data_IF_513998140779
#
_entry.id   IF_513998140779
#
_cell.length_a   1.000
_cell.length_b   1.000
_cell.length_c   1.000
_cell.angle_alpha   90.00
_cell.angle_beta   90.00
_cell.angle_gamma   90.00
#
_symmetry.space_group_name_H-M   'P 1'
#
loop_
_entity.id
_entity.type
_entity.pdbx_description
1 polymer ?
#
# COMPACT_ATOMS: atom_id res chain seq x y z
N UNK A 1 6.90 -0.05 -5.21
CA UNK A 1 5.99 -0.02 -4.48
C UNK A 1 5.24 0.55 -4.99
N UNK A 2 3.80 1.36 -4.96
CA UNK A 2 2.84 2.05 -5.80
C UNK A 2 1.90 2.78 -4.84
N UNK A 3 1.88 3.93 -5.12
CA UNK A 3 0.72 5.20 -4.10
C UNK A 3 -0.51 4.74 -5.34
N UNK A 4 -1.44 4.77 -4.12
CA UNK A 4 -3.09 4.32 -5.10
C UNK A 4 -3.99 4.97 -4.34
N UNK A 5 -4.80 4.65 -4.49
CA UNK A 5 -5.79 5.54 -3.98
C UNK A 5 -6.54 7.21 -4.58
N UNK A 6 -6.91 7.69 -3.20
CA UNK A 6 -7.54 8.92 -3.96
C UNK A 6 -6.23 10.06 -4.44
N UNK A 7 -5.01 10.04 -3.70
CA UNK A 7 -3.90 10.72 -4.04
C UNK A 7 -3.48 11.02 -5.29
N UNK A 8 -2.88 9.51 -5.92
CA UNK A 8 -2.77 9.15 -6.86
C UNK A 8 -3.90 8.83 -8.04
N UNK A 9 -5.53 9.10 -7.68
CA UNK A 9 -6.45 9.46 -8.88
C UNK A 9 -6.95 10.54 -9.26
N UNK A 10 -6.00 11.72 -8.34
CA UNK A 10 -6.07 13.13 -8.35
C UNK A 10 -7.52 13.64 -7.84
N UNK A 11 -8.21 13.09 -6.98
CA UNK A 11 -9.28 12.97 -6.20
C UNK A 11 -9.19 12.95 -4.84
N UNK A 12 -7.62 13.39 -3.74
CA UNK A 12 -8.16 13.32 -2.41
C UNK A 12 -8.91 14.45 -1.63
N UNK A 13 -9.43 13.92 -0.72
CA UNK A 13 -10.09 14.67 0.13
C UNK A 13 -9.55 15.36 1.38
N UNK A 14 -9.94 16.45 1.94
CA UNK A 14 -9.16 16.77 3.36
C UNK A 14 -8.72 15.99 4.11
N UNK A 15 -8.97 14.80 4.85
CA UNK A 15 -9.31 13.62 5.53
C UNK A 15 -8.76 12.77 4.98
N UNK A 16 -8.35 12.29 3.68
CA UNK A 16 -7.81 11.43 3.25
C UNK A 16 -6.97 10.89 3.10
N UNK A 17 -6.39 9.54 3.29
CA UNK A 17 -4.86 8.78 3.71
C UNK A 17 -3.90 8.83 2.71
N UNK A 18 -2.76 8.39 2.50
CA UNK A 18 -2.22 8.35 1.71
C UNK A 18 -1.88 6.91 1.23
N UNK A 19 -2.70 6.31 0.94
CA UNK A 19 -2.48 4.69 0.44
C UNK A 19 -0.96 4.47 -0.23
N UNK A 20 0.24 3.57 0.50
CA UNK A 20 0.92 2.92 -0.47
C UNK A 20 1.18 1.39 -0.06
N UNK A 21 0.98 1.01 -1.58
CA UNK A 21 1.24 -0.48 -1.40
C UNK A 21 2.54 -1.03 -1.30
N UNK A 22 3.09 -1.89 -0.85
CA UNK A 22 4.67 -2.49 -0.64
C UNK A 22 4.29 -4.25 -1.35
N UNK A 23 4.86 -4.10 -2.30
CA UNK A 23 4.60 -5.47 -3.01
C UNK A 23 5.54 -6.01 -2.76
N UNK A 24 5.58 -7.53 -2.02
CA UNK A 24 6.42 -8.76 -2.17
C UNK A 24 5.99 -9.70 -2.77
N UNK A 25 7.25 -10.62 -3.09
CA UNK A 25 7.16 -11.90 -3.58
C UNK A 25 6.15 -12.80 -3.33
N UNK A 26 5.93 -12.89 -1.97
CA UNK A 26 4.80 -13.92 -1.25
C UNK A 26 4.94 -13.23 -0.12
N UNK A 27 3.83 -13.39 0.47
CA UNK A 27 2.98 -13.26 2.03
C UNK A 27 3.60 -14.64 2.97
N UNK A 28 4.14 -13.97 3.62
CA UNK A 28 5.33 -15.14 4.96
C UNK A 28 3.72 -15.15 6.28
N UNK A 29 4.35 -16.30 7.05
CA UNK A 29 3.05 -16.68 8.12
C UNK A 29 2.90 -15.66 8.66
N UNK A 30 4.21 -14.61 8.94
CA UNK A 30 4.75 -13.19 9.55
C UNK A 30 3.94 -11.97 9.04
N UNK A 31 3.03 -12.48 7.93
CA UNK A 31 2.30 -11.09 7.34
C UNK A 31 1.62 -10.24 8.63
N UNK A 32 0.70 -10.36 9.62
CA UNK A 32 0.40 -9.63 10.86
C UNK A 32 1.51 -8.66 11.33
N UNK A 33 2.50 -9.33 11.90
CA UNK A 33 3.66 -8.59 12.67
C UNK A 33 4.54 -7.50 11.49
N UNK A 34 4.49 -8.18 10.17
CA UNK A 34 5.42 -7.19 9.06
C UNK A 34 4.31 -6.44 8.71
N UNK A 35 2.81 -6.19 8.77
CA UNK A 35 1.71 -5.04 8.37
C UNK A 35 1.95 -4.65 9.79
N UNK A 36 2.11 -5.16 11.08
CA UNK A 36 2.06 -3.86 12.05
C UNK A 36 3.57 -3.03 12.10
N UNK A 37 4.86 -3.76 12.18
CA UNK A 37 5.91 -3.06 11.65
C UNK A 37 5.87 -1.98 10.68
N UNK A 38 5.37 -2.26 9.36
CA UNK A 38 5.30 -1.09 8.42
C UNK A 38 4.59 0.48 9.33
N UNK A 39 3.05 0.22 10.05
CA UNK A 39 2.73 1.17 10.50
C UNK A 39 3.54 1.47 11.38
N UNK A 40 4.29 1.06 12.16
CA UNK A 40 5.15 1.43 12.99
C UNK A 40 6.10 2.31 12.95
N UNK A 41 6.38 2.12 11.73
CA UNK A 41 7.62 2.60 10.76
C UNK A 41 6.85 4.31 10.02
N UNK A 42 6.04 3.88 9.38
CA UNK A 42 5.18 5.50 8.81
C UNK A 42 4.56 6.25 10.18
N UNK A 43 4.16 5.86 11.38
CA UNK A 43 3.99 6.90 12.33
C UNK A 43 4.40 7.61 12.57
N UNK A 44 5.90 7.22 12.56
CA UNK A 44 7.17 8.13 12.91
C UNK A 44 7.61 9.27 12.18
N UNK A 45 6.93 9.05 10.94
CA UNK A 45 6.56 10.22 9.35
C UNK A 45 5.24 10.86 9.75
N UNK A 46 4.46 10.50 9.52
CA UNK A 46 3.00 10.81 9.02
C UNK A 46 1.96 9.84 9.43
N UNK A 47 1.09 9.97 10.18
CA UNK A 47 -0.20 8.94 10.47
C UNK A 47 -0.88 8.86 10.11
N UNK A 48 -1.38 9.85 8.73
CA UNK A 48 -1.92 9.55 6.96
C UNK A 48 -1.96 8.58 6.19
N UNK A 49 0.01 8.09 6.55
CA UNK A 49 0.50 6.98 6.05
C UNK A 49 -0.33 5.61 5.61
N UNK A 50 -1.23 5.33 4.77
CA UNK A 50 -1.67 3.85 5.04
C UNK A 50 -0.88 2.64 4.34
N UNK A 51 -0.10 1.84 4.85
CA UNK A 51 0.85 0.94 4.15
C UNK A 51 0.22 -0.20 3.83
N UNK A 52 -0.06 -0.93 2.76
CA UNK A 52 -0.70 -2.48 2.61
C UNK A 52 0.52 -3.34 1.98
N UNK A 53 0.58 -4.25 2.72
CA UNK A 53 1.49 -5.22 1.93
C UNK A 53 0.65 -6.21 0.94
N UNK A 54 1.06 -6.34 0.07
CA UNK A 54 0.27 -6.84 -1.19
C UNK A 54 1.56 -8.15 -1.99
N UNK A 55 1.18 -9.14 -2.49
CA UNK A 55 1.76 -10.12 -3.17
C UNK A 55 0.63 -10.61 -4.22
N UNK A 56 1.73 -10.84 -5.36
CA UNK A 56 1.03 -11.47 -6.60
C UNK A 56 0.77 -12.67 -6.44
N UNK A 57 0.78 -13.44 -5.59
CA UNK A 57 0.57 -14.81 -5.38
C UNK A 57 -0.32 -14.76 -4.87
N UNK A 58 -1.26 -13.41 -4.08
CA UNK A 58 -2.14 -13.82 -3.20
C UNK A 58 -3.31 -12.84 -3.52
N UNK A 59 -3.28 -12.11 -4.97
CA UNK A 59 -3.94 -11.56 -5.21
C UNK A 59 -5.38 -12.14 -5.82
N UNK A 60 -6.17 -13.13 -5.27
CA UNK A 60 -7.77 -13.46 -5.18
C UNK A 60 -8.33 -11.85 -5.78
N UNK A 61 -8.38 -11.33 -5.29
CA UNK A 61 -9.19 -10.59 -5.90
C UNK A 61 -9.33 -9.41 -7.00
N UNK A 62 -7.96 -9.40 -7.36
CA UNK A 62 -7.52 -8.34 -8.73
C UNK A 62 -7.32 -6.84 -8.26
N UNK A 63 -7.08 -7.13 -6.81
CA UNK A 63 -7.04 -5.95 -6.60
C UNK A 63 -5.31 -5.38 -6.46
N UNK A 64 -4.49 -5.78 -6.51
CA UNK A 64 -2.92 -5.27 -7.34
C UNK A 64 -3.12 -5.23 -8.36
N UNK A 65 -3.64 -6.15 -9.51
CA UNK A 65 -3.82 -5.46 -10.63
C UNK A 65 -4.28 -4.26 -10.84
N UNK A 66 -5.62 -4.07 -9.99
CA UNK A 66 -6.16 -2.64 -9.86
C UNK A 66 -5.43 -1.51 -10.22
N UNK A 67 -4.89 -1.69 -8.74
CA UNK A 67 -3.57 -0.37 -8.18
C UNK A 67 -3.00 -0.78 -9.59
N UNK A 68 -2.11 -1.27 -10.09
CA UNK A 68 -0.79 -1.47 -10.69
C UNK A 68 -1.17 -0.57 -11.79
N UNK A 69 -2.41 -0.54 -12.68
CA UNK A 69 -3.03 -0.21 -13.74
C UNK A 69 -3.55 1.41 -14.07
N UNK A 70 -3.75 2.15 -12.48
CA UNK A 70 -3.97 3.30 -11.84
C UNK A 70 -3.08 3.94 -11.63
N UNK A 71 -2.93 3.30 -10.34
CA UNK A 71 -1.37 4.25 -9.11
C UNK A 71 -0.24 4.47 -10.14
N UNK A 72 0.52 5.11 -9.00
CA UNK A 72 1.80 5.78 -9.54
C UNK A 72 2.75 5.07 -8.86
N UNK A 73 3.43 4.15 -9.71
CA UNK A 73 4.54 2.97 -9.45
C UNK A 73 5.62 4.59 -9.14
N UNK A 74 6.02 3.96 -7.67
CA UNK A 74 7.34 4.48 -6.88
C UNK A 74 8.91 3.77 -7.12
N UNK A 75 9.47 4.37 -7.80
CA UNK A 75 11.12 3.33 -7.66
C UNK A 75 11.89 3.46 -6.89
N UNK A 76 12.28 2.53 -6.44
CA UNK A 76 12.94 1.93 -4.59
C UNK A 76 14.48 0.94 -5.61
#
# INVERSE_FOLDING_TARGET
MILYGSYAYGNPGKDSDIDVAIIVKTLGKDYLEKSAALFHLVWDIDTRIEPVLLSPAHDKSGFLESIEKRGIVIPV
#
